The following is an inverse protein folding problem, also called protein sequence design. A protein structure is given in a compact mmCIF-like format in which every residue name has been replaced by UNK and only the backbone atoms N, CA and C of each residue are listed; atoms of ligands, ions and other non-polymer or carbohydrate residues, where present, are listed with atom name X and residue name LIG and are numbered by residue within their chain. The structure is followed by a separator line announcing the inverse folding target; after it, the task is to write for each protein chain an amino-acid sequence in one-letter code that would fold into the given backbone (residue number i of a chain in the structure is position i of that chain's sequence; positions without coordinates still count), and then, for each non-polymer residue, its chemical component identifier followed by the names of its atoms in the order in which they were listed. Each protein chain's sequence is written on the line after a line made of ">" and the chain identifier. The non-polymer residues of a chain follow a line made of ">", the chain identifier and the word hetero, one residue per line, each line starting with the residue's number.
data_IF_312808322329
#
_entry.id   IF_312808322329
#
_cell.length_a   1.000
_cell.length_b   1.000
_cell.length_c   1.000
_cell.angle_alpha   90.00
_cell.angle_beta   90.00
_cell.angle_gamma   90.00
#
_symmetry.space_group_name_H-M   'P 1'
#
loop_
_entity.id
_entity.type
_entity.pdbx_description
1 polymer ?
#
# COMPACT_ATOMS: atom_id res chain seq x y z
N UNK A 1 -64.74 23.64 32.45
CA UNK A 1 -63.61 22.51 31.45
C UNK A 1 -62.57 23.29 30.34
N UNK A 2 -61.60 23.93 31.48
CA UNK A 2 -60.49 24.31 30.44
C UNK A 2 -59.14 24.75 31.15
N UNK A 3 -58.71 24.09 32.50
CA UNK A 3 -57.25 25.13 32.75
C UNK A 3 -56.37 23.87 32.44
N UNK A 4 -56.53 22.84 32.25
CA UNK A 4 -55.53 21.43 32.22
C UNK A 4 -54.71 21.73 31.45
N UNK A 5 -54.27 22.49 30.22
CA UNK A 5 -53.42 22.33 28.91
C UNK A 5 -52.27 23.43 29.56
N UNK A 6 -52.83 23.99 30.08
CA UNK A 6 -51.53 25.49 30.19
C UNK A 6 -50.69 25.41 31.58
N UNK A 7 -51.88 24.97 32.63
CA UNK A 7 -50.49 24.33 33.89
C UNK A 7 -49.07 23.07 33.06
N UNK A 8 -50.12 22.34 32.30
CA UNK A 8 -49.11 21.07 32.33
C UNK A 8 -47.85 21.62 31.25
N UNK A 9 -48.01 22.51 30.28
CA UNK A 9 -47.14 23.83 29.56
C UNK A 9 -45.95 23.91 30.57
N UNK A 10 -46.69 24.86 31.15
CA UNK A 10 -45.96 25.66 32.19
C UNK A 10 -45.24 25.20 33.22
N UNK A 11 -45.47 23.76 33.65
CA UNK A 11 -44.57 22.45 34.09
C UNK A 11 -43.60 22.13 33.46
N UNK A 12 -44.03 22.00 32.18
CA UNK A 12 -42.95 21.49 30.90
C UNK A 12 -41.71 22.46 30.98
N UNK A 13 -42.07 23.63 30.80
CA UNK A 13 -40.89 24.92 30.15
C UNK A 13 -40.22 24.83 31.63
N UNK A 14 -40.79 24.53 32.57
CA UNK A 14 -39.99 25.10 34.34
C UNK A 14 -39.07 23.60 34.36
N UNK A 15 -39.21 22.60 33.70
CA UNK A 15 -38.89 21.22 33.70
C UNK A 15 -37.49 21.40 32.60
N UNK A 16 -37.70 21.63 31.36
CA UNK A 16 -36.85 22.16 30.21
C UNK A 16 -35.90 23.07 30.71
N UNK A 17 -36.12 24.24 31.29
CA UNK A 17 -35.54 25.45 31.90
C UNK A 17 -34.40 24.77 33.19
N UNK A 18 -35.06 24.15 33.49
CA UNK A 18 -33.91 23.53 34.90
C UNK A 18 -33.08 22.09 34.18
N UNK A 19 -33.26 21.43 33.21
CA UNK A 19 -32.74 20.31 32.75
C UNK A 19 -31.89 21.11 31.58
N UNK A 20 -32.04 22.20 31.01
CA UNK A 20 -30.98 23.04 30.05
C UNK A 20 -30.16 23.68 31.03
N UNK A 21 -30.21 24.25 32.18
CA UNK A 21 -29.28 24.82 33.33
C UNK A 21 -28.22 23.92 34.12
N UNK A 22 -28.73 22.22 34.36
CA UNK A 22 -28.23 21.27 34.76
C UNK A 22 -27.31 20.95 33.58
N UNK A 23 -27.43 20.70 32.62
CA UNK A 23 -26.87 20.15 31.15
C UNK A 23 -25.55 21.58 31.01
N UNK A 24 -26.18 22.69 31.21
CA UNK A 24 -24.87 23.76 31.13
C UNK A 24 -24.05 23.67 32.24
N UNK A 25 -24.35 23.41 33.50
CA UNK A 25 -23.18 23.06 34.57
C UNK A 25 -22.87 21.50 34.94
N UNK A 26 -23.37 20.73 34.45
CA UNK A 26 -22.63 19.14 34.18
C UNK A 26 -22.76 18.42 32.52
N UNK A 27 -22.09 19.00 31.44
CA UNK A 27 -22.13 19.04 30.33
C UNK A 27 -22.08 17.32 30.19
N UNK A 28 -22.64 16.38 29.33
CA UNK A 28 -22.71 14.88 29.63
C UNK A 28 -21.51 14.94 29.12
N UNK A 29 -20.75 13.36 29.69
CA UNK A 29 -19.77 12.87 29.45
C UNK A 29 -19.94 11.58 28.59
N UNK A 30 -18.60 11.47 27.83
CA UNK A 30 -18.86 10.14 26.95
C UNK A 30 -18.59 9.06 28.00
N UNK A 31 -19.58 7.82 27.57
CA UNK A 31 -18.94 6.39 28.28
C UNK A 31 -17.64 6.36 28.72
N UNK A 32 -16.73 6.46 28.23
CA UNK A 32 -15.56 6.28 28.25
C UNK A 32 -14.16 7.73 29.15
N UNK A 33 -15.35 8.57 29.23
CA UNK A 33 -14.83 9.90 29.79
C UNK A 33 -15.15 9.98 31.31
N UNK A 34 -14.24 9.67 32.11
CA UNK A 34 -14.50 10.20 33.47
C UNK A 34 -14.68 11.65 34.19
N UNK A 35 -14.07 12.95 33.77
CA UNK A 35 -14.00 13.86 33.57
C UNK A 35 -14.21 14.68 31.78
N UNK A 36 -15.08 16.30 32.34
CA UNK A 36 -15.42 17.05 30.99
C UNK A 36 -13.64 17.59 30.37
N UNK A 37 -13.12 17.50 29.50
CA UNK A 37 -11.88 17.74 28.77
C UNK A 37 -12.11 18.35 27.76
N UNK A 38 -11.38 19.67 27.54
CA UNK A 38 -11.51 20.58 26.80
C UNK A 38 -10.61 19.55 25.43
N UNK A 39 -11.56 19.35 24.26
CA UNK A 39 -11.29 18.85 23.23
C UNK A 39 -10.41 19.81 22.82
N UNK A 40 -8.81 19.68 22.27
CA UNK A 40 -8.24 20.63 21.14
C UNK A 40 -9.44 20.78 19.69
N UNK A 41 -9.01 22.11 19.34
CA UNK A 41 -10.51 22.10 18.43
C UNK A 41 -9.65 21.87 16.83
N UNK A 42 -8.22 21.49 16.81
CA UNK A 42 -7.92 20.69 15.67
C UNK A 42 -6.61 19.82 16.42
N UNK A 43 -6.84 18.54 15.96
CA UNK A 43 -5.53 17.75 15.94
C UNK A 43 -4.48 18.66 14.82
N UNK A 44 -3.93 19.40 14.81
CA UNK A 44 -3.04 19.90 14.09
C UNK A 44 -2.32 18.29 13.36
N UNK A 45 -3.44 18.59 11.84
CA UNK A 45 -2.52 17.25 11.05
C UNK A 45 -1.16 18.09 10.64
N UNK A 46 -0.07 17.81 11.24
CA UNK A 46 0.86 17.14 11.19
C UNK A 46 0.55 16.39 10.07
N UNK A 47 1.68 16.53 8.85
CA UNK A 47 0.61 15.38 7.93
C UNK A 47 1.80 14.25 8.42
N UNK A 48 0.99 13.39 9.45
CA UNK A 48 1.67 11.92 9.69
C UNK A 48 0.55 11.27 8.00
N UNK A 49 0.99 11.12 6.86
CA UNK A 49 0.18 10.38 6.10
C UNK A 49 0.16 8.97 6.58
N UNK A 50 -0.89 8.58 6.92
CA UNK A 50 -1.31 7.27 7.09
C UNK A 50 -1.14 6.53 6.16
N UNK A 51 0.10 5.84 6.31
CA UNK A 51 1.06 5.36 5.42
C UNK A 51 0.13 4.06 5.56
N UNK A 52 -0.55 3.65 4.37
CA UNK A 52 -1.59 2.35 4.24
C UNK A 52 -1.25 0.96 4.90
N UNK A 53 -1.28 0.35 5.68
CA UNK A 53 -1.22 -0.79 6.25
C UNK A 53 -2.11 -1.89 5.69
N UNK A 54 -1.53 -2.14 4.05
CA UNK A 54 -1.95 -3.15 3.50
C UNK A 54 -1.60 -4.16 4.04
N UNK A 55 -1.32 -4.76 5.30
CA UNK A 55 -0.83 -6.23 5.50
C UNK A 55 0.05 -6.68 5.48
N UNK A 56 1.36 -6.25 4.77
CA UNK A 56 2.30 -6.78 4.09
C UNK A 56 3.14 -6.85 5.21
N UNK A 57 2.68 -7.00 6.33
CA UNK A 57 3.64 -7.29 7.39
C UNK A 57 4.35 -9.10 7.42
N UNK A 58 3.32 -9.50 6.93
CA UNK A 58 3.51 -11.11 7.00
C UNK A 58 4.27 -11.26 5.36
N UNK A 59 4.37 -10.36 4.39
CA UNK A 59 5.66 -10.24 3.00
C UNK A 59 6.87 -9.97 3.74
N UNK A 60 7.18 -9.06 4.59
CA UNK A 60 8.26 -8.78 5.16
C UNK A 60 9.07 -10.52 5.26
N UNK A 61 8.73 -11.35 5.90
CA UNK A 61 9.14 -12.33 6.23
C UNK A 61 9.33 -13.60 4.76
N UNK A 62 8.32 -12.93 3.55
CA UNK A 62 9.09 -14.12 2.28
C UNK A 62 10.20 -12.82 1.85
N UNK A 63 10.67 -11.78 2.15
CA UNK A 63 11.78 -10.96 1.74
C UNK A 63 12.86 -11.73 1.90
N UNK A 64 13.74 -12.42 0.74
CA UNK A 64 14.91 -12.90 1.51
C UNK A 64 16.17 -11.53 1.32
N UNK A 65 15.66 -11.31 2.68
CA UNK A 65 17.06 -10.61 3.66
C UNK A 65 17.66 -10.76 4.61
N UNK A 66 18.83 -10.59 4.99
CA UNK A 66 19.75 -11.25 6.06
C UNK A 66 19.23 -10.69 7.20
N UNK A 67 18.33 -9.93 7.37
CA UNK A 67 17.99 -9.43 8.94
C UNK A 67 16.98 -8.67 8.22
N UNK A 68 15.26 -8.87 9.40
CA UNK A 68 14.10 -8.15 9.13
C UNK A 68 14.23 -6.76 9.23
N UNK A 69 13.99 -6.16 8.25
CA UNK A 69 13.53 -4.45 8.15
C UNK A 69 12.64 -4.03 9.46
N UNK A 70 12.91 -2.85 9.87
CA UNK A 70 11.90 -2.63 10.59
C UNK A 70 10.80 -1.96 10.03
N UNK A 71 9.82 -1.80 10.59
CA UNK A 71 7.94 -1.48 10.03
C UNK A 71 8.14 -0.99 9.10
N UNK A 72 8.47 0.53 9.84
CA UNK A 72 8.48 1.75 9.22
C UNK A 72 9.67 2.09 7.95
N UNK A 73 10.76 1.35 7.83
CA UNK A 73 11.92 1.59 6.69
C UNK A 73 10.89 0.99 5.62
N UNK A 74 10.01 -0.27 6.08
CA UNK A 74 9.71 -0.76 4.90
C UNK A 74 8.36 -0.14 4.76
N UNK A 75 7.53 0.18 5.18
CA UNK A 75 6.83 1.48 4.33
C UNK A 75 7.15 2.19 3.99
N UNK A 76 8.38 3.23 4.19
CA UNK A 76 8.90 4.11 3.18
C UNK A 76 9.28 3.35 2.07
N UNK A 77 10.16 2.79 2.28
CA UNK A 77 10.29 2.14 0.71
C UNK A 77 8.98 1.66 -0.34
N UNK A 78 8.08 0.81 0.45
CA UNK A 78 7.02 0.33 -0.44
C UNK A 78 6.22 1.88 -0.71
N UNK A 79 5.70 2.74 -0.75
CA UNK A 79 5.38 4.24 -1.11
C UNK A 79 6.24 4.31 -1.73
N UNK A 80 7.74 4.59 -1.66
CA UNK A 80 8.12 4.86 -2.94
C UNK A 80 8.61 3.98 -3.73
N UNK A 81 8.82 3.18 -3.88
CA UNK A 81 8.46 1.85 -4.85
C UNK A 81 7.26 1.85 -5.50
N UNK A 82 6.04 2.06 -4.47
CA UNK A 82 4.55 2.11 -5.81
C UNK A 82 4.79 3.53 -6.87
N UNK A 83 5.19 4.78 -6.24
CA UNK A 83 5.40 6.17 -6.99
C UNK A 83 6.06 5.46 -8.09
N UNK A 84 7.34 4.88 -8.04
CA UNK A 84 8.30 4.56 -8.77
C UNK A 84 7.82 3.46 -9.98
N UNK A 85 6.81 2.33 -10.32
CA UNK A 85 6.41 1.45 -10.62
C UNK A 85 5.83 2.09 -12.06
N UNK A 86 5.14 3.14 -12.21
CA UNK A 86 4.82 3.52 -13.40
C UNK A 86 5.55 4.21 -14.41
N UNK A 87 6.63 4.61 -13.50
CA UNK A 87 8.03 5.04 -14.51
C UNK A 87 8.50 3.99 -15.35
N UNK A 88 8.87 4.73 -16.48
CA UNK A 88 9.62 4.01 -17.76
C UNK A 88 11.24 3.84 -17.27
N UNK A 89 11.86 4.16 -16.02
CA UNK A 89 13.00 4.00 -15.21
C UNK A 89 13.84 2.43 -15.29
N UNK A 90 14.73 2.44 -15.98
CA UNK A 90 15.44 1.46 -15.41
C UNK A 90 15.71 0.79 -14.36
N UNK A 91 15.74 0.02 -13.72
CA UNK A 91 15.19 -1.17 -12.42
C UNK A 91 16.56 -0.49 -11.45
N UNK A 92 17.72 -0.03 -11.88
CA UNK A 92 18.90 0.38 -11.40
C UNK A 92 18.62 1.95 -10.68
N UNK A 93 18.01 2.77 -11.88
CA UNK A 93 17.83 4.51 -11.67
C UNK A 93 16.93 4.16 -10.61
N UNK A 94 15.19 3.45 -10.77
CA UNK A 94 14.73 3.76 -9.63
C UNK A 94 15.23 3.21 -8.19
N UNK A 95 16.01 1.75 -8.22
CA UNK A 95 16.78 2.05 -7.00
C UNK A 95 17.36 2.77 -6.24
N UNK A 96 18.23 3.65 -7.36
CA UNK A 96 18.81 4.71 -6.36
C UNK A 96 17.66 5.43 -6.00
N UNK A 97 16.92 6.13 -6.93
CA UNK A 97 15.69 7.21 -6.62
C UNK A 97 14.75 6.38 -4.83
N UNK A 98 14.69 5.80 -4.84
CA UNK A 98 13.91 5.05 -4.07
C UNK A 98 15.15 5.21 -2.40
N UNK A 99 16.10 4.62 -2.66
CA UNK A 99 16.78 4.70 -1.35
C UNK A 99 17.48 6.04 -1.40
N UNK A 100 18.20 6.63 -1.85
CA UNK A 100 18.73 8.22 -2.10
C UNK A 100 17.65 9.44 -1.27
N UNK A 101 16.50 8.69 -1.16
CA UNK A 101 15.40 9.81 -0.11
C UNK A 101 15.44 9.53 0.69
N UNK A 102 15.83 8.51 1.22
CA UNK A 102 16.14 7.83 2.73
C UNK A 102 17.49 8.37 3.07
N UNK A 103 18.58 8.61 2.24
CA UNK A 103 20.31 8.62 2.74
C UNK A 103 20.24 9.70 2.07
N UNK A 104 20.12 10.90 1.86
CA UNK A 104 20.15 12.10 0.53
C UNK A 104 22.08 12.52 0.84
N UNK A 105 22.48 11.87 1.88
CA UNK A 105 24.10 12.86 1.96
C UNK A 105 25.02 11.31 1.35
N UNK A 106 24.62 10.33 0.76
CA UNK A 106 25.90 9.33 0.25
C UNK A 106 25.27 8.95 -1.18
N UNK A 107 24.80 9.77 -2.18
CA UNK A 107 23.66 9.29 -3.75
C UNK A 107 25.31 8.33 -4.39
N UNK A 108 26.35 8.64 -4.40
CA UNK A 108 27.61 8.28 -4.82
C UNK A 108 27.76 6.89 -4.13
N UNK A 109 27.65 6.44 -3.06
CA UNK A 109 27.80 5.13 -2.93
C UNK A 109 26.63 4.31 -2.64
N UNK A 110 25.69 4.96 -2.71
CA UNK A 110 23.81 4.48 -3.04
C UNK A 110 24.43 3.79 -4.77
N UNK A 111 24.52 4.48 -5.68
CA UNK A 111 25.21 4.20 -7.27
C UNK A 111 25.78 2.92 -7.02
N UNK A 112 26.64 2.90 -6.45
CA UNK A 112 27.88 2.26 -6.58
C UNK A 112 27.02 0.70 -5.68
N UNK A 113 26.81 0.59 -4.47
CA UNK A 113 25.94 -0.41 -4.27
C UNK A 113 24.82 -0.64 -4.65
N UNK A 114 23.79 -0.23 -5.32
CA UNK A 114 23.05 -0.41 -6.51
C UNK A 114 22.98 -1.14 -7.45
N UNK A 115 24.64 -1.00 -8.36
CA UNK A 115 24.99 -1.26 -9.23
C UNK A 115 25.72 -3.14 -8.79
N UNK A 116 26.19 -3.37 -7.51
CA UNK A 116 26.54 -4.52 -6.75
C UNK A 116 25.69 -5.39 -7.10
N UNK A 117 24.09 -4.93 -6.30
CA UNK A 117 22.92 -5.56 -5.71
C UNK A 117 22.09 -6.10 -7.53
N UNK A 118 21.93 -5.05 -8.17
CA UNK A 118 21.59 -5.55 -9.19
C UNK A 118 22.71 -7.12 -10.17
N UNK A 119 24.04 -6.91 -9.63
CA UNK A 119 24.86 -7.81 -10.39
C UNK A 119 24.81 -9.24 -9.57
N UNK A 120 24.72 -9.41 -8.04
CA UNK A 120 24.51 -10.51 -7.09
C UNK A 120 23.46 -10.49 -7.29
N UNK A 121 22.73 -11.38 -8.40
CA UNK A 121 21.49 -12.20 -8.71
C UNK A 121 21.19 -12.85 -7.52
N UNK A 122 22.31 -13.73 -7.31
CA UNK A 122 21.80 -14.89 -6.25
C UNK A 122 23.31 -15.47 -5.66
N UNK A 123 24.29 -14.68 -5.55
CA UNK A 123 25.59 -14.97 -4.57
C UNK A 123 25.40 -14.70 -3.57
N UNK A 124 25.10 -15.57 -2.49
CA UNK A 124 25.48 -15.41 -0.93
C UNK A 124 24.70 -14.26 0.16
N UNK A 125 23.50 -13.89 0.55
CA UNK A 125 23.49 -13.71 1.89
C UNK A 125 24.68 -14.62 2.53
N UNK A 126 25.13 -15.18 2.25
CA UNK A 126 26.69 -16.31 2.80
C UNK A 126 27.81 -14.91 2.77
N UNK A 127 27.76 -14.19 1.92
CA UNK A 127 29.33 -13.15 1.85
C UNK A 127 28.66 -11.69 2.95
N UNK A 128 27.71 -11.44 3.24
CA UNK A 128 27.29 -10.50 3.67
C UNK A 128 26.68 -11.26 5.22
N UNK A 129 26.84 -12.60 5.59
CA UNK A 129 26.38 -13.56 6.86
C UNK A 129 27.45 -13.53 7.51
N UNK A 130 28.78 -13.50 6.92
CA UNK A 130 30.12 -13.45 7.21
C UNK A 130 30.81 -12.32 7.91
N UNK A 131 30.45 -11.02 8.55
CA UNK A 131 30.25 -10.26 9.27
C UNK A 131 29.55 -9.45 10.02
N UNK A 132 27.86 -10.22 9.98
CA UNK A 132 26.84 -9.55 10.27
C UNK A 132 26.07 -10.18 11.61
N UNK A 133 26.74 -10.12 12.97
CA UNK A 133 26.14 -10.83 14.08
C UNK A 133 24.64 -10.92 13.86
N UNK A 134 23.89 -12.12 13.79
CA UNK A 134 22.51 -12.39 12.88
C UNK A 134 22.08 -11.66 14.21
N UNK A 135 22.18 -11.40 15.27
CA UNK A 135 21.33 -10.57 16.47
C UNK A 135 21.22 -8.92 16.36
N UNK A 136 21.64 -8.20 15.03
CA UNK A 136 22.25 -6.98 15.21
C UNK A 136 20.50 -6.29 14.57
N UNK A 137 19.91 -5.52 15.35
CA UNK A 137 18.63 -4.52 14.79
C UNK A 137 19.04 -3.90 13.79
N UNK A 138 18.51 -3.32 12.56
CA UNK A 138 18.86 -2.49 11.26
C UNK A 138 19.35 -1.41 11.96
N UNK A 139 19.09 -0.69 13.33
CA UNK A 139 20.00 0.42 13.27
C UNK A 139 20.95 0.59 13.83
N UNK A 140 21.33 -0.62 14.41
CA UNK A 140 22.58 -0.94 14.63
C UNK A 140 23.87 -1.02 13.43
N UNK A 141 23.14 -1.28 12.38
CA UNK A 141 24.65 -1.60 11.33
C UNK A 141 24.96 -0.28 11.10
N UNK A 142 26.30 -0.12 9.93
CA UNK A 142 26.98 0.52 9.54
C UNK A 142 26.03 1.51 8.42
N UNK A 143 26.17 2.45 8.24
CA UNK A 143 25.06 3.38 7.24
C UNK A 143 25.29 2.53 5.93
N UNK A 144 26.65 2.22 5.40
CA UNK A 144 26.78 1.55 4.35
C UNK A 144 25.76 -0.22 4.37
N UNK A 145 25.46 -0.82 5.37
CA UNK A 145 25.24 -2.03 5.01
C UNK A 145 23.70 -1.51 5.03
N UNK A 146 23.23 -0.81 5.84
CA UNK A 146 21.37 0.26 5.95
C UNK A 146 21.34 0.42 4.75
N UNK A 147 21.96 1.11 3.84
CA UNK A 147 21.68 1.42 2.50
C UNK A 147 21.84 0.30 1.85
N UNK A 148 22.60 -0.88 2.16
CA UNK A 148 22.85 -1.97 0.81
C UNK A 148 21.00 -3.07 1.16
N UNK A 149 21.10 -3.00 2.87
CA UNK A 149 19.57 -4.17 2.98
C UNK A 149 18.56 -3.21 2.43
N UNK A 150 18.66 -1.94 2.09
CA UNK A 150 17.42 -0.83 1.67
C UNK A 150 17.57 -1.10 0.46
N UNK A 151 18.24 -0.88 -0.74
CA UNK A 151 18.77 -1.71 -2.11
C UNK A 151 18.47 -2.69 -2.05
N UNK A 152 18.28 -4.55 -1.43
CA UNK A 152 18.35 -5.26 -1.77
C UNK A 152 17.01 -5.62 -1.22
N UNK A 153 15.78 -5.02 -0.51
CA UNK A 153 14.43 -4.80 -0.29
C UNK A 153 13.91 -3.76 -0.86
N UNK A 154 14.21 -2.60 -2.00
CA UNK A 154 13.76 -1.80 -2.45
C UNK A 154 13.61 -3.06 -3.87
N UNK A 155 14.40 -3.69 -4.02
CA UNK A 155 14.64 -4.42 -5.78
C UNK A 155 13.86 -5.84 -5.16
N UNK A 156 13.36 -6.10 -4.13
CA UNK A 156 12.92 -7.23 -4.00
C UNK A 156 11.11 -7.38 -3.78
N UNK A 157 10.96 -5.80 -3.33
CA UNK A 157 9.85 -5.02 -4.04
C UNK A 157 9.17 -5.01 -4.88
N UNK A 158 10.08 -3.84 -5.71
CA UNK A 158 9.79 -3.79 -7.23
C UNK A 158 9.58 -5.07 -8.09
N UNK A 159 10.40 -5.91 -7.74
CA UNK A 159 10.27 -7.38 -8.55
C UNK A 159 8.95 -8.02 -7.90
N UNK A 160 8.44 -7.88 -6.61
CA UNK A 160 7.21 -8.49 -6.35
C UNK A 160 6.15 -7.73 -6.57
N UNK A 161 5.79 -6.46 -6.46
CA UNK A 161 4.71 -5.81 -7.21
C UNK A 161 4.63 -5.58 -9.16
N UNK A 162 5.30 -6.12 -9.56
CA UNK A 162 5.99 -6.11 -11.09
C UNK A 162 5.84 -7.75 -11.29
N UNK A 163 4.61 -7.75 -12.35
CA UNK A 163 4.11 -8.96 -13.02
C UNK A 163 4.39 -9.64 -14.71
N UNK A 164 6.22 -9.55 -14.86
CA UNK A 164 6.54 -10.05 -16.43
C UNK A 164 5.35 -10.89 -17.12
N UNK A 165 5.06 -10.44 -18.24
CA UNK A 165 3.80 -11.14 -18.96
C UNK A 165 4.62 -11.40 -20.26
N UNK A 166 4.41 -12.51 -21.30
CA UNK A 166 4.75 -12.21 -22.35
C UNK A 166 4.52 -13.34 -23.34
N UNK A 167 4.54 -13.21 -24.41
CA UNK A 167 3.73 -14.52 -25.53
C UNK A 167 4.58 -15.50 -25.62
N UNK A 168 5.95 -15.82 -24.83
CA UNK A 168 6.19 -17.38 -23.74
C UNK A 168 6.17 -17.50 -22.80
N UNK A 169 5.10 -16.81 -22.16
CA UNK A 169 4.82 -16.90 -20.78
C UNK A 169 3.99 -16.07 -20.30
N UNK A 170 2.47 -16.67 -21.26
CA UNK A 170 1.50 -15.84 -21.56
C UNK A 170 0.69 -15.94 -20.14
N UNK A 171 1.10 -16.41 -19.18
CA UNK A 171 0.15 -16.59 -17.79
C UNK A 171 1.30 -16.28 -16.67
N UNK A 172 0.77 -15.30 -16.16
CA UNK A 172 1.12 -15.42 -14.85
C UNK A 172 0.28 -14.98 -13.73
N UNK A 173 0.01 -15.63 -12.18
CA UNK A 173 -0.19 -15.49 -10.83
C UNK A 173 0.44 -15.69 -10.00
N UNK A 174 0.22 -14.36 -8.82
CA UNK A 174 0.91 -13.75 -7.83
C UNK A 174 -0.44 -13.51 -6.76
N UNK A 175 0.33 -13.77 -5.74
CA UNK A 175 -0.87 -14.16 -4.69
C UNK A 175 0.08 -12.86 -3.14
N UNK A 176 -0.49 -12.23 -3.21
CA UNK A 176 -0.66 -11.35 -2.26
C UNK A 176 -1.33 -11.51 -0.68
N UNK A 177 -0.93 -11.72 0.80
CA UNK A 177 -1.26 -11.70 1.84
C UNK A 177 -1.52 -10.02 2.29
N UNK A 178 -2.87 -9.46 2.51
CA UNK A 178 -3.56 -8.26 2.86
C UNK A 178 -4.01 -8.57 4.22
N UNK A 179 -3.95 -7.53 4.89
CA UNK A 179 -4.83 -7.99 6.19
C UNK A 179 -6.21 -8.30 6.16
N UNK A 180 -6.91 -8.29 5.19
CA UNK A 180 -8.39 -8.41 5.24
C UNK A 180 -8.06 -10.28 4.58
N UNK A 181 -6.81 -10.60 4.03
CA UNK A 181 -7.02 -12.01 3.06
C UNK A 181 -6.17 -12.04 1.94
N UNK A 182 -5.76 -13.03 1.13
CA UNK A 182 -5.38 -13.78 0.28
C UNK A 182 -5.76 -12.83 -0.98
N UNK A 183 -5.07 -11.82 -1.34
CA UNK A 183 -5.53 -10.99 -2.70
C UNK A 183 -4.39 -12.38 -3.89
N UNK A 184 -5.51 -12.60 -4.67
CA UNK A 184 -4.56 -13.69 -5.75
C UNK A 184 -4.84 -12.85 -7.16
N UNK A 185 -3.79 -12.26 -8.07
CA UNK A 185 -3.79 -11.84 -9.47
C UNK A 185 -3.17 -12.58 -10.52
N UNK A 186 -4.35 -13.09 -11.83
CA UNK A 186 -3.88 -14.05 -12.40
C UNK A 186 -4.42 -13.02 -13.80
N UNK A 187 -2.81 -12.88 -14.42
CA UNK A 187 -2.82 -11.71 -15.57
C UNK A 187 -2.71 -12.79 -17.07
N UNK A 188 -3.46 -12.97 -17.75
CA UNK A 188 -3.38 -13.70 -18.77
C UNK A 188 -3.09 -12.84 -20.31
N UNK A 189 -2.31 -13.17 -21.22
CA UNK A 189 -2.18 -12.57 -22.53
C UNK A 189 -2.33 -13.77 -23.97
N UNK A 190 -3.59 -13.04 -24.39
CA UNK A 190 -4.02 -14.14 -25.38
C UNK A 190 -4.01 -13.01 -27.22
N UNK A 191 -3.18 -14.03 -28.07
CA UNK A 191 -2.61 -13.57 -29.38
C UNK A 191 -3.63 -13.58 -29.98
N UNK A 192 -5.21 -12.77 -30.45
CA UNK A 192 -5.97 -13.17 -31.29
C UNK A 192 -5.68 -13.17 -33.24
N UNK A 193 -4.51 -13.09 -33.39
CA UNK A 193 -3.83 -12.65 -34.65
C UNK A 193 -4.17 -11.30 -35.03
N UNK A 194 -4.88 -10.48 -35.08
CA UNK A 194 -4.95 -9.24 -35.53
C UNK A 194 -4.51 -8.13 -34.26
N UNK A 195 -4.77 -8.53 -32.85
CA UNK A 195 -4.62 -8.38 -31.82
C UNK A 195 -4.00 -9.00 -30.61
N UNK A 196 -3.63 -8.22 -29.16
CA UNK A 196 -3.18 -8.84 -28.47
C UNK A 196 -3.86 -8.85 -27.47
N UNK A 197 -4.63 -9.47 -26.33
CA UNK A 197 -5.64 -9.11 -25.42
C UNK A 197 -5.23 -9.81 -23.93
N UNK A 198 -5.37 -8.81 -23.12
CA UNK A 198 -4.70 -8.82 -21.66
C UNK A 198 -5.76 -9.02 -21.01
N UNK A 199 -5.72 -9.99 -20.76
CA UNK A 199 -6.88 -10.35 -18.93
C UNK A 199 -6.44 -10.51 -17.77
N UNK A 200 -7.13 -9.73 -16.85
CA UNK A 200 -6.33 -9.65 -15.69
C UNK A 200 -7.65 -10.40 -14.66
N UNK A 201 -7.88 -11.39 -13.83
CA UNK A 201 -8.53 -11.55 -13.07
C UNK A 201 -8.25 -11.61 -11.45
N UNK A 202 -8.70 -10.99 -10.87
CA UNK A 202 -8.54 -10.39 -9.15
C UNK A 202 -9.33 -11.80 -8.65
N UNK A 203 -8.64 -12.47 -7.66
CA UNK A 203 -9.28 -12.79 -6.38
C UNK A 203 -9.22 -11.77 -5.15
N UNK A 204 -10.20 -11.29 -4.80
CA UNK A 204 -10.26 -10.38 -3.91
C UNK A 204 -11.01 -11.16 -2.25
N UNK A 205 -9.96 -11.15 -1.64
CA UNK A 205 -10.25 -11.62 -0.42
C UNK A 205 -11.74 -10.19 0.31
N UNK A 206 -12.35 -9.54 0.09
CA UNK A 206 -13.31 -8.59 0.63
C UNK A 206 -13.91 -7.59 -0.88
N UNK A 207 -14.62 -7.06 -1.20
CA UNK A 207 -15.19 -6.52 -1.86
C UNK A 207 -14.48 -5.47 -2.36
N UNK A 208 -14.20 -5.24 -3.56
CA UNK A 208 -13.26 -4.22 -3.99
C UNK A 208 -13.26 -3.61 -5.55
N UNK A 209 -12.14 -2.67 -5.91
CA UNK A 209 -12.06 -1.92 -7.00
C UNK A 209 -10.75 -2.29 -7.72
N UNK A 210 -11.11 -3.09 -8.81
CA UNK A 210 -9.98 -2.84 -9.78
C UNK A 210 -9.82 -2.42 -10.43
N UNK A 211 -8.52 -1.86 -11.31
CA UNK A 211 -8.34 -0.55 -12.28
C UNK A 211 -7.32 -1.00 -13.11
N UNK A 212 -7.24 -1.35 -14.25
CA UNK A 212 -6.48 -1.37 -15.08
C UNK A 212 -6.15 0.10 -15.82
N UNK A 213 -4.79 0.33 -15.92
CA UNK A 213 -4.92 1.83 -16.55
C UNK A 213 -3.37 1.17 -17.69
N UNK A 214 -3.72 1.88 -19.20
CA UNK A 214 -2.78 2.21 -19.88
C UNK A 214 -2.54 3.24 -20.09
N UNK A 215 -1.86 3.85 -21.32
CA UNK A 215 -1.48 5.16 -21.40
C UNK A 215 -3.29 6.14 -22.33
N UNK A 216 -3.64 5.37 -22.53
CA UNK A 216 -5.23 5.82 -23.46
C UNK A 216 -6.18 5.36 -23.30
N UNK A 217 -5.94 3.99 -22.44
CA UNK A 217 -7.47 3.09 -22.11
C UNK A 217 -7.42 2.99 -20.37
N UNK A 218 -8.53 3.11 -20.17
CA UNK A 218 -8.70 2.89 -18.54
C UNK A 218 -9.99 1.81 -17.89
N UNK A 219 -9.74 1.19 -17.69
CA UNK A 219 -10.89 0.09 -17.64
C UNK A 219 -10.98 -0.47 -15.83
N UNK A 220 -12.45 -0.09 -15.04
CA UNK A 220 -12.43 -0.43 -13.95
C UNK A 220 -13.56 -1.27 -14.03
N UNK A 221 -13.28 -2.18 -12.75
CA UNK A 221 -14.36 -3.67 -12.54
C UNK A 221 -14.73 -3.48 -11.38
N UNK A 222 -15.81 -2.94 -11.01
CA UNK A 222 -16.23 -3.49 -9.20
C UNK A 222 -16.37 -4.70 -8.76
N UNK A 223 -15.52 -5.64 -7.97
CA UNK A 223 -15.93 -6.85 -7.16
C UNK A 223 -17.24 -6.97 -6.73
N UNK A 224 -18.37 -7.28 -6.51
CA UNK A 224 -19.11 -8.08 -5.44
C UNK A 224 -18.77 -9.24 -4.67
N UNK A 225 -19.35 -9.10 -3.92
CA UNK A 225 -19.46 -10.62 -2.59
C UNK A 225 -19.75 -11.48 -4.08
N UNK A 226 -18.67 -12.83 -3.64
CA UNK A 226 -19.03 -13.72 -4.62
C UNK A 226 -18.65 -13.76 -6.01
N UNK A 227 -18.21 -12.76 -6.15
CA UNK A 227 -17.77 -12.67 -8.43
C UNK A 227 -16.03 -11.80 -8.14
N UNK A 228 -15.81 -13.26 -8.91
CA UNK A 228 -13.85 -12.79 -9.46
C UNK A 228 -14.27 -11.81 -10.51
N UNK A 229 -13.80 -10.39 -9.87
CA UNK A 229 -13.60 -8.98 -11.44
C UNK A 229 -12.82 -9.79 -11.95
N UNK A 230 -13.02 -9.31 -13.75
CA UNK A 230 -12.48 -9.93 -14.82
C UNK A 230 -12.21 -8.03 -15.49
N UNK A 231 -11.28 -7.78 -15.96
CA UNK A 231 -11.04 -7.20 -16.74
C UNK A 231 -10.21 -7.54 -18.06
N UNK A 232 -10.45 -6.59 -19.13
CA UNK A 232 -10.02 -7.54 -20.60
C UNK A 232 -9.49 -5.86 -21.16
N UNK A 233 -8.28 -5.77 -21.71
CA UNK A 233 -7.88 -4.60 -22.16
C UNK A 233 -7.17 -5.19 -23.56
N UNK A 234 -7.13 -4.14 -24.40
CA UNK A 234 -6.90 -4.12 -25.77
C UNK A 234 -5.15 -3.74 -25.87
N UNK A 235 -3.67 -4.41 -25.90
CA UNK A 235 -2.59 -4.19 -25.41
C UNK A 235 -2.46 -3.46 -26.62
N UNK A 236 -1.87 -2.46 -26.17
CA UNK A 236 -1.10 -1.13 -27.45
C UNK A 236 0.69 -1.70 -27.32
N UNK A 237 1.32 -2.11 -28.85
CA UNK A 237 2.17 -2.29 -28.59
C UNK A 237 3.60 -1.36 -28.88
N UNK A 238 2.93 0.07 -28.27
CA UNK A 238 3.47 0.97 -27.99
C UNK A 238 3.64 1.26 -26.80
N UNK A 239 2.84 0.41 -25.94
CA UNK A 239 3.01 0.43 -24.13
C UNK A 239 3.90 -1.23 -23.80
N UNK A 240 4.60 -0.95 -23.23
CA UNK A 240 5.43 -2.34 -22.89
C UNK A 240 4.92 -2.28 -21.17
N UNK A 241 4.25 -0.90 -20.55
CA UNK A 241 4.06 -1.18 -18.95
C UNK A 241 2.49 -0.63 -18.29
N UNK A 242 1.81 -1.86 -17.74
CA UNK A 242 0.19 -1.55 -17.33
C UNK A 242 0.13 -1.24 -16.15
N UNK A 243 -0.49 -0.44 -15.09
CA UNK A 243 -0.97 -0.25 -14.14
C UNK A 243 -2.00 -0.87 -13.55
N UNK A 244 -2.00 -1.69 -12.97
CA UNK A 244 -2.71 -2.38 -11.82
C UNK A 244 -3.25 -1.51 -10.80
N UNK A 245 -4.31 -0.62 -10.18
CA UNK A 245 -4.82 -0.41 -8.97
C UNK A 245 -5.42 -1.02 -8.74
N UNK A 246 -5.67 -1.70 -7.50
CA UNK A 246 -6.88 -2.37 -6.12
C UNK A 246 -7.31 -1.49 -5.05
N UNK A 247 -8.55 -1.60 -5.15
CA UNK A 247 -8.79 -0.63 -3.73
C UNK A 247 -9.38 -1.20 -3.02
N UNK A 248 -9.90 -1.10 -2.09
CA UNK A 248 -10.79 -1.78 -0.92
C UNK A 248 -11.69 -1.01 0.02
N UNK A 249 -12.86 0.03 -1.09
CA UNK A 249 -13.34 0.81 -0.28
C UNK A 249 -13.74 0.73 1.52
N UNK A 250 -14.17 -0.43 1.80
CA UNK A 250 -14.14 -0.99 2.88
C UNK A 250 -12.85 -0.10 4.05
N UNK A 251 -11.60 -0.26 4.06
CA UNK A 251 -10.61 -0.28 4.50
C UNK A 251 -10.12 1.28 4.27
N UNK A 252 -10.43 2.22 3.38
CA UNK A 252 -10.26 3.57 3.56
C UNK A 252 -8.66 3.73 3.83
N UNK A 253 -8.26 2.85 2.43
CA UNK A 253 -6.87 2.67 2.41
C UNK A 253 -6.39 3.35 0.80
N UNK A 254 -5.19 3.50 0.55
CA UNK A 254 -4.40 4.27 -0.89
C UNK A 254 -4.97 2.84 -1.54
N UNK A 255 -5.03 2.82 -3.09
CA UNK A 255 -4.88 1.85 -3.42
C UNK A 255 -3.31 0.77 -3.93
N UNK A 256 -3.19 -0.34 -3.79
CA UNK A 256 -2.42 -0.72 -4.22
C UNK A 256 -2.23 -1.44 -5.67
N UNK A 257 -0.77 -0.63 -6.04
CA UNK A 257 -0.16 -0.19 -7.20
C UNK A 257 0.32 -1.26 -7.48
N UNK A 258 -0.02 -2.11 -8.85
CA UNK A 258 0.92 -3.42 -9.51
C UNK A 258 1.38 -2.59 -10.89
N UNK A 259 2.35 -3.21 -11.33
CA UNK A 259 2.76 -3.06 -12.81
C UNK A 259 3.14 -4.48 -13.41
N UNK A 260 2.55 -4.16 -14.37
CA UNK A 260 2.21 -5.46 -15.41
C UNK A 260 3.47 -4.79 -17.26
N UNK A 261 4.15 -5.68 -16.73
CA UNK A 261 5.70 -5.55 -17.91
C UNK A 261 4.98 -6.74 -18.69
N UNK A 262 4.71 -6.16 -19.99
CA UNK A 262 4.38 -6.79 -21.09
C UNK A 262 5.54 -6.79 -22.15
N UNK A 263 6.17 -8.27 -22.47
CA UNK A 263 7.35 -8.62 -23.23
C UNK A 263 6.43 -9.09 -24.57
N UNK A 264 6.06 -8.24 -25.83
CA UNK A 264 5.90 -9.09 -27.11
C UNK A 264 6.50 -9.43 -27.82
#
# INVERSE_FOLDING_TARGET
>A
MGEIPTVQERFQAILKRRLQDQVEKNPPLFPWETQSMEYPDCVEEQSLGLVPVWGWTVHQSKLNLPIPLPEKVFWQLLEKCQVLLASSLPLGAKLVQVVESMFPTDAQAINDLAGLVLRSSYRSADTLTATADVESDYFDLLPRQQMALSLMAAKQLLENLTLPISLTQPLVEKQWLTTVGTLSIRVELRNLGKFIKLTVQGELPTPGILQLQGNDTQEFVKSETSEIPVIELQIDRNQPIYTLAVEFPELDQQPLLLAIQVKI
#
